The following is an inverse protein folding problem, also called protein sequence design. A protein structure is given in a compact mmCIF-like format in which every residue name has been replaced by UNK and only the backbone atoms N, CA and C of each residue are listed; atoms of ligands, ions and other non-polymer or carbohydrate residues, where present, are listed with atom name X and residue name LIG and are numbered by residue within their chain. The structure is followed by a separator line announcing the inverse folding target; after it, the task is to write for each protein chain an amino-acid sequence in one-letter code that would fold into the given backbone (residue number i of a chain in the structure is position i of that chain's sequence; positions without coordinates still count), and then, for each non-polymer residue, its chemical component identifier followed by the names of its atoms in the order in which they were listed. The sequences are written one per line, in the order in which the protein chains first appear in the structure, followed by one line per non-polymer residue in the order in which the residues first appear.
data_IF_304262539693
#
_entry.id   IF_304262539693
#
_cell.length_a   1.000
_cell.length_b   1.000
_cell.length_c   1.000
_cell.angle_alpha   90.00
_cell.angle_beta   90.00
_cell.angle_gamma   90.00
#
_symmetry.space_group_name_H-M   'P 1'
#
loop_
_entity.id
_entity.type
_entity.pdbx_description
1 polymer ?
#
# COMPACT_ATOMS: atom_id res chain seq x y z
N UNK A 1 -22.78 29.52 29.81
CA UNK A 1 -21.21 28.86 29.92
C UNK A 1 -21.03 28.55 28.20
N UNK A 2 -20.88 29.95 27.57
CA UNK A 2 -20.04 29.55 26.17
C UNK A 2 -19.57 28.21 25.94
N UNK A 3 -19.47 26.96 25.22
CA UNK A 3 -18.55 26.24 25.17
C UNK A 3 -17.09 26.60 23.97
N UNK A 4 -16.03 26.93 24.74
CA UNK A 4 -14.84 26.96 23.87
C UNK A 4 -14.52 26.52 22.64
N UNK A 5 -14.86 27.49 21.59
CA UNK A 5 -14.98 27.33 19.92
C UNK A 5 -13.55 26.83 20.00
N UNK A 6 -13.22 25.49 19.75
CA UNK A 6 -11.57 24.91 19.31
C UNK A 6 -11.53 24.97 18.26
N UNK A 7 -10.81 26.24 18.30
CA UNK A 7 -9.96 26.22 16.48
C UNK A 7 -10.07 25.23 15.78
N UNK A 8 -10.76 25.28 14.66
CA UNK A 8 -10.83 24.04 13.89
C UNK A 8 -9.68 24.58 12.67
N UNK A 9 -8.66 24.15 12.79
CA UNK A 9 -7.43 24.15 12.12
C UNK A 9 -8.23 23.20 11.20
N UNK A 10 -7.70 23.68 9.74
CA UNK A 10 -8.20 23.10 8.49
C UNK A 10 -7.73 21.75 8.10
N UNK A 11 -7.92 20.65 9.20
CA UNK A 11 -7.68 19.20 9.20
C UNK A 11 -7.92 18.67 8.08
N UNK A 12 -7.10 17.96 7.57
CA UNK A 12 -7.47 16.88 6.63
C UNK A 12 -8.21 15.59 7.52
N UNK A 13 -8.77 15.09 6.25
CA UNK A 13 -9.37 13.52 6.81
C UNK A 13 -9.18 13.11 8.11
N UNK A 14 -9.90 12.82 9.24
CA UNK A 14 -9.75 12.20 10.52
C UNK A 14 -8.85 10.58 10.89
N UNK A 15 -7.85 10.38 11.54
CA UNK A 15 -7.72 8.76 11.68
C UNK A 15 -8.57 7.76 11.89
N UNK A 16 -8.53 6.83 10.90
CA UNK A 16 -9.32 5.67 10.93
C UNK A 16 -10.61 5.44 9.94
N UNK A 17 -10.41 7.10 9.07
CA UNK A 17 -11.04 7.46 7.68
C UNK A 17 -10.73 6.98 6.53
N UNK A 18 -11.78 5.65 5.84
CA UNK A 18 -11.89 5.62 4.73
C UNK A 18 -11.95 6.30 3.72
N UNK A 19 -11.06 6.32 2.94
CA UNK A 19 -11.42 7.26 1.42
C UNK A 19 -11.11 6.36 0.03
N UNK A 20 -11.69 6.59 -1.23
CA UNK A 20 -11.38 5.84 -2.23
C UNK A 20 -10.74 7.34 -3.27
N UNK A 21 -9.27 6.64 -3.80
CA UNK A 21 -9.03 7.98 -4.70
C UNK A 21 -8.53 6.71 -5.96
N UNK A 22 -9.36 7.61 -7.40
CA UNK A 22 -8.96 5.98 -8.47
C UNK A 22 -9.70 4.93 -8.04
N UNK A 23 -8.77 3.80 -8.30
CA UNK A 23 -9.38 2.30 -7.94
C UNK A 23 -8.78 1.99 -6.70
N UNK A 24 -8.32 2.72 -5.57
CA UNK A 24 -7.84 2.58 -4.84
C UNK A 24 -8.09 2.82 -3.04
N UNK A 25 -8.47 2.28 -2.20
CA UNK A 25 -9.31 2.61 -0.76
C UNK A 25 -7.91 2.90 -0.35
N UNK A 26 -8.18 3.50 0.77
CA UNK A 26 -6.55 4.39 1.78
C UNK A 26 -7.59 4.27 3.26
N UNK A 27 -7.03 4.01 4.11
CA UNK A 27 -7.55 4.74 5.15
C UNK A 27 -6.28 5.02 6.10
N UNK A 28 -7.02 6.51 6.47
CA UNK A 28 -5.84 7.78 7.25
C UNK A 28 -5.31 6.90 8.66
N UNK A 29 -3.89 7.16 8.67
CA UNK A 29 -3.40 6.58 9.96
C UNK A 29 -2.71 8.15 11.38
N UNK A 30 -2.27 8.89 9.92
CA UNK A 30 -2.27 9.94 10.39
C UNK A 30 -2.86 11.43 9.96
N UNK A 31 -3.58 12.53 10.57
CA UNK A 31 -4.20 13.32 9.80
C UNK A 31 -3.17 14.38 9.28
N UNK A 32 -3.52 15.22 7.85
CA UNK A 32 -2.32 15.93 7.31
C UNK A 32 -3.31 17.34 7.50
N UNK A 33 -2.60 18.70 7.29
CA UNK A 33 -3.09 19.91 7.09
C UNK A 33 -3.54 20.03 5.52
N UNK A 34 -4.73 21.20 5.39
CA UNK A 34 -4.30 21.76 3.91
C UNK A 34 -3.57 22.70 3.73
N UNK A 35 -2.71 23.70 4.46
CA UNK A 35 -1.69 24.36 4.72
C UNK A 35 -0.69 23.67 4.54
N UNK A 36 -0.32 22.28 4.01
CA UNK A 36 0.84 21.31 3.69
C UNK A 36 2.25 21.06 4.59
N UNK A 37 1.71 21.97 5.83
CA UNK A 37 2.70 22.32 7.14
C UNK A 37 2.48 20.69 7.88
N UNK A 38 1.93 19.86 7.65
CA UNK A 38 1.61 18.78 7.66
C UNK A 38 0.79 17.43 6.74
N UNK A 39 1.73 16.48 6.90
CA UNK A 39 1.71 15.49 5.67
C UNK A 39 1.29 14.46 6.02
N UNK A 40 -0.28 14.26 6.03
CA UNK A 40 -1.02 13.06 6.53
C UNK A 40 -0.07 11.53 6.39
N UNK A 41 -0.29 10.74 6.86
CA UNK A 41 -0.54 9.28 6.58
C UNK A 41 -1.10 8.18 6.25
N UNK A 42 -1.25 7.36 5.39
CA UNK A 42 -2.08 6.23 5.25
C UNK A 42 -1.45 5.13 4.82
N UNK A 43 -3.14 4.06 4.69
CA UNK A 43 -2.65 2.55 4.40
C UNK A 43 -3.36 2.47 3.45
N UNK A 44 -3.03 1.48 1.91
CA UNK A 44 -3.67 0.93 1.13
C UNK A 44 -4.86 -0.24 1.80
N UNK A 45 -6.26 -0.12 2.03
CA UNK A 45 -7.14 -1.24 2.37
C UNK A 45 -7.43 -1.93 1.55
N UNK A 46 -7.32 -1.56 0.02
CA UNK A 46 -8.66 -2.11 -0.10
C UNK A 46 -8.19 -1.68 -2.05
N UNK A 47 -9.09 -2.08 -3.09
CA UNK A 47 -9.53 -1.41 -4.40
C UNK A 47 -10.98 -1.52 -4.25
N UNK A 48 -11.11 -0.29 -4.93
CA UNK A 48 -12.30 -0.06 -5.92
C UNK A 48 -13.38 -1.22 -6.59
N UNK A 49 -12.78 -1.66 -7.52
CA UNK A 49 -12.71 -2.88 -8.30
C UNK A 49 -11.99 -3.76 -8.54
N UNK A 50 -12.19 -5.47 -8.43
CA UNK A 50 -11.78 -6.06 -8.41
C UNK A 50 -11.06 -6.78 -9.96
N UNK A 51 -11.84 -6.61 -10.76
CA UNK A 51 -11.45 -6.17 -12.42
C UNK A 51 -9.95 -5.19 -12.52
N UNK A 52 -9.32 -4.72 -11.77
CA UNK A 52 -8.43 -4.19 -11.94
C UNK A 52 -7.37 -4.22 -12.29
N UNK A 53 -6.80 -4.14 -14.17
CA UNK A 53 -5.35 -4.60 -14.12
C UNK A 53 -4.38 -4.48 -13.66
N UNK A 54 -4.12 -3.54 -13.69
CA UNK A 54 -2.74 -2.33 -13.20
C UNK A 54 -2.92 -1.91 -11.73
N UNK A 55 -2.67 -1.49 -10.96
CA UNK A 55 -1.93 -1.07 -9.69
C UNK A 55 -1.13 -0.55 -9.27
N UNK A 56 -1.13 1.00 -9.19
CA UNK A 56 -0.23 1.94 -8.87
C UNK A 56 -0.51 2.59 -7.61
N UNK A 57 0.61 2.28 -6.64
CA UNK A 57 0.57 2.81 -4.85
C UNK A 57 1.36 3.49 -5.28
N UNK A 58 1.34 5.30 -5.30
CA UNK A 58 1.97 6.49 -5.31
C UNK A 58 2.82 6.26 -3.89
N UNK A 59 3.53 7.15 -3.86
CA UNK A 59 4.29 7.77 -2.85
C UNK A 59 3.50 8.56 -1.68
N UNK A 60 2.25 9.22 -3.04
CA UNK A 60 1.77 10.07 -2.27
C UNK A 60 0.25 9.95 -2.79
N UNK A 61 -0.43 10.81 -2.05
CA UNK A 61 -1.98 10.56 -2.71
C UNK A 61 -3.09 12.32 -1.68
N UNK A 62 -3.41 12.95 -2.90
CA UNK A 62 -4.01 14.14 -2.24
C UNK A 62 -5.54 13.74 -2.13
N UNK A 63 -6.54 13.85 -1.07
CA UNK A 63 -7.63 13.68 -1.26
C UNK A 63 -7.92 14.83 -0.47
N UNK A 64 -9.20 15.64 -0.83
CA UNK A 64 -9.64 16.48 -0.45
C UNK A 64 -8.71 18.05 -0.05
N UNK A 65 -7.74 18.41 -1.03
CA UNK A 65 -6.59 19.57 -0.68
C UNK A 65 -5.57 18.69 -0.18
N UNK A 66 -5.95 17.94 0.76
CA UNK A 66 -4.56 17.19 1.74
C UNK A 66 -3.50 16.01 1.20
N UNK A 67 -2.57 16.54 1.37
CA UNK A 67 -1.98 15.21 0.72
C UNK A 67 -1.43 14.16 2.20
N UNK A 68 -1.59 12.99 1.74
CA UNK A 68 -1.42 12.18 2.30
C UNK A 68 -0.04 11.06 1.89
N UNK A 69 0.95 10.77 2.35
CA UNK A 69 1.78 9.96 2.56
C UNK A 69 1.15 8.83 2.08
N UNK A 70 2.05 7.57 1.55
CA UNK A 70 1.43 5.95 1.37
C UNK A 70 2.52 5.16 1.91
N UNK A 71 2.44 4.92 3.63
CA UNK A 71 3.13 4.13 4.34
C UNK A 71 3.08 2.27 4.63
N UNK A 72 1.70 2.28 3.66
CA UNK A 72 1.69 0.27 4.61
C UNK A 72 0.70 -0.08 3.26
N UNK A 73 0.30 -1.07 3.10
CA UNK A 73 -0.26 -2.13 2.22
C UNK A 73 -1.06 -2.59 3.65
N UNK A 74 -2.25 -2.40 4.12
CA UNK A 74 -2.83 -3.26 4.58
C UNK A 74 -3.09 -4.80 4.44
N UNK A 75 -4.04 -5.36 5.79
CA UNK A 75 -4.05 -6.71 5.12
C UNK A 75 -5.14 -7.05 4.27
N UNK A 76 -4.98 -7.94 3.20
CA UNK A 76 -6.09 -8.62 2.51
C UNK A 76 -5.98 -7.40 1.37
N UNK A 77 -5.61 -6.09 1.30
CA UNK A 77 -5.97 -5.45 0.95
C UNK A 77 -6.05 -5.81 -0.87
N UNK A 78 -5.26 -6.06 -1.53
CA UNK A 78 -5.23 -6.39 -2.97
C UNK A 78 -5.85 -8.42 -3.25
N UNK A 79 -6.37 -8.71 -2.21
CA UNK A 79 -6.35 -10.59 -1.84
C UNK A 79 -7.79 -10.58 -2.91
N UNK A 80 -7.52 -11.85 -3.34
CA UNK A 80 -8.26 -12.14 -4.58
C UNK A 80 -8.73 -11.68 -5.69
N UNK A 81 -7.56 -10.79 -6.52
CA UNK A 81 -7.74 -10.27 -7.84
C UNK A 81 -7.51 -11.22 -9.11
N UNK A 82 -8.67 -11.15 -9.68
CA UNK A 82 -8.55 -11.98 -10.61
C UNK A 82 -7.80 -11.62 -12.25
N UNK A 83 -7.76 -10.60 -12.01
CA UNK A 83 -7.45 -9.78 -13.22
C UNK A 83 -6.21 -8.77 -13.08
N UNK A 84 -5.26 -8.86 -12.20
CA UNK A 84 -4.38 -8.45 -11.48
C UNK A 84 -2.77 -8.52 -12.55
N UNK A 85 -2.36 -8.17 -12.97
CA UNK A 85 -0.94 -8.34 -13.83
C UNK A 85 0.16 -7.58 -13.46
N UNK A 86 0.04 -6.53 -12.95
CA UNK A 86 1.23 -5.77 -12.39
C UNK A 86 0.72 -4.48 -11.06
N UNK A 87 1.66 -4.49 -10.08
CA UNK A 87 1.59 -4.11 -8.70
C UNK A 87 2.95 -3.14 -8.73
N UNK A 88 2.77 -1.34 -8.70
CA UNK A 88 3.81 -0.49 -8.28
C UNK A 88 3.49 -0.34 -6.81
N UNK A 89 4.83 -0.40 -6.16
CA UNK A 89 4.54 0.02 -4.71
C UNK A 89 5.65 1.36 -4.83
N UNK A 90 4.76 2.49 -4.15
CA UNK A 90 6.05 3.77 -3.94
C UNK A 90 7.23 3.83 -2.56
N UNK A 91 7.44 5.31 -3.26
CA UNK A 91 8.90 4.86 -2.18
C UNK A 91 8.96 4.74 -0.87
N UNK A 92 7.82 5.15 -0.21
CA UNK A 92 7.52 5.56 0.97
C UNK A 92 6.89 4.87 1.90
N UNK A 93 6.52 3.19 1.77
CA UNK A 93 5.84 2.29 1.70
C UNK A 93 6.81 1.57 2.81
N UNK A 94 6.39 1.04 4.03
CA UNK A 94 7.18 0.80 4.87
C UNK A 94 6.56 -0.92 5.54
N UNK A 95 5.90 -0.96 5.24
CA UNK A 95 5.36 -2.22 5.36
C UNK A 95 4.01 -2.69 4.33
N UNK A 96 3.97 -4.30 4.41
CA UNK A 96 2.81 -4.93 3.46
C UNK A 96 2.37 -6.09 4.40
N UNK A 97 0.72 -5.47 4.50
CA UNK A 97 0.28 -6.95 5.43
C UNK A 97 0.22 -8.06 4.92
N UNK A 98 -0.19 -8.56 6.05
CA UNK A 98 -0.63 -10.50 5.73
C UNK A 98 -1.36 -10.48 4.87
N UNK A 99 -1.15 -11.29 3.92
CA UNK A 99 -2.45 -11.73 2.88
C UNK A 99 -2.54 -11.03 2.08
N UNK A 100 -1.76 -9.48 1.82
CA UNK A 100 -2.02 -8.59 1.03
C UNK A 100 -2.57 -8.65 -0.40
N UNK A 101 -1.63 -9.89 -1.36
CA UNK A 101 -1.59 -10.24 -2.62
C UNK A 101 -1.83 -11.79 -2.64
N UNK A 102 -3.02 -12.54 -1.53
CA UNK A 102 -3.11 -13.99 -1.13
C UNK A 102 -4.17 -14.39 -2.63
N UNK A 103 -3.81 -15.16 -3.20
CA UNK A 103 -4.70 -16.02 -4.13
C UNK A 103 -4.47 -14.88 -5.26
N UNK A 104 -3.83 -13.90 -5.90
CA UNK A 104 -3.66 -13.12 -6.96
C UNK A 104 -3.00 -13.87 -8.26
N UNK A 105 -3.44 -14.92 -8.87
CA UNK A 105 -3.51 -16.15 -9.51
C UNK A 105 -2.42 -15.92 -10.85
N UNK A 106 -3.27 -13.89 -11.27
CA UNK A 106 -2.35 -13.38 -12.60
C UNK A 106 -1.22 -12.41 -12.21
N UNK A 107 -1.18 -12.37 -11.47
CA UNK A 107 -0.17 -11.53 -10.59
C UNK A 107 1.06 -11.73 -10.90
N UNK A 108 1.90 -11.52 -12.07
CA UNK A 108 3.34 -11.84 -12.78
C UNK A 108 4.41 -10.74 -12.01
N UNK A 109 3.91 -9.51 -12.14
CA UNK A 109 5.27 -8.28 -11.41
C UNK A 109 4.80 -7.43 -10.50
N UNK A 110 5.70 -7.11 -9.23
CA UNK A 110 5.29 -6.72 -8.49
C UNK A 110 6.95 -5.33 -8.61
N UNK A 111 6.56 -4.49 -8.63
CA UNK A 111 7.70 -3.13 -8.62
C UNK A 111 7.78 -2.71 -7.28
N UNK A 112 8.62 -2.67 -6.34
CA UNK A 112 9.15 -1.85 -5.13
C UNK A 112 10.22 -1.04 -5.18
N UNK A 113 9.44 0.45 -5.60
CA UNK A 113 10.21 1.77 -5.79
C UNK A 113 11.01 1.57 -3.90
N UNK A 114 10.05 1.14 -2.84
CA UNK A 114 10.57 1.52 -1.34
C UNK A 114 12.03 1.26 -1.14
N UNK A 115 12.87 1.81 -0.50
CA UNK A 115 13.59 1.38 -0.06
C UNK A 115 13.91 1.03 1.73
N UNK A 116 12.43 1.34 2.30
CA UNK A 116 12.47 1.52 3.44
C UNK A 116 11.76 0.43 4.19
N UNK A 117 11.31 -0.45 3.25
CA UNK A 117 10.59 -1.80 3.65
C UNK A 117 10.97 -2.51 5.03
N UNK A 118 10.15 -2.15 5.47
CA UNK A 118 10.54 -3.16 7.23
C UNK A 118 9.75 -4.84 7.02
N UNK A 119 8.61 -4.09 6.74
CA UNK A 119 8.03 -5.65 6.98
C UNK A 119 7.33 -6.16 6.20
N UNK A 120 6.99 -7.43 5.80
CA UNK A 120 6.40 -8.04 4.80
C UNK A 120 5.47 -9.45 5.85
N UNK A 121 4.12 -9.15 5.56
CA UNK A 121 3.16 -9.99 6.52
C UNK A 121 3.22 -11.59 6.00
N UNK A 122 3.00 -12.61 6.87
CA UNK A 122 2.37 -13.79 6.63
C UNK A 122 1.40 -14.12 5.27
N UNK A 123 1.94 -15.02 4.41
CA UNK A 123 1.31 -14.99 2.63
C UNK A 123 1.05 -13.87 2.31
N UNK A 124 1.57 -12.68 2.79
CA UNK A 124 1.48 -11.92 1.75
C UNK A 124 1.35 -11.83 0.10
N UNK A 125 2.21 -12.86 0.17
CA UNK A 125 1.90 -13.56 -1.75
C UNK A 125 1.53 -15.07 -2.18
N UNK A 126 1.00 -16.03 -0.90
CA UNK A 126 1.06 -17.20 -1.07
C UNK A 126 0.06 -17.41 -2.12
N UNK A 127 -0.38 -18.15 -2.69
CA UNK A 127 -1.23 -18.58 -3.97
C UNK A 127 -1.23 -17.32 -5.45
N UNK A 128 0.10 -16.97 -5.70
CA UNK A 128 0.23 -15.83 -6.35
C UNK A 128 0.61 -16.66 -7.50
N UNK A 129 0.95 -15.88 -8.88
CA UNK A 129 1.37 -17.24 -10.05
C UNK A 129 3.14 -17.52 -9.60
N UNK A 130 3.57 -18.78 -9.97
CA UNK A 130 4.38 -19.61 -10.05
C UNK A 130 5.46 -18.03 -10.92
N UNK A 131 4.96 -17.40 -11.83
CA UNK A 131 6.04 -16.74 -12.42
C UNK A 131 6.17 -15.39 -12.05
N UNK A 132 5.71 -15.18 -10.78
CA UNK A 132 5.77 -13.66 -9.98
C UNK A 132 7.34 -13.27 -9.91
N UNK A 133 7.73 -12.12 -10.71
CA UNK A 133 8.94 -11.28 -10.11
C UNK A 133 8.41 -10.14 -9.42
N UNK A 134 9.47 -9.76 -8.64
CA UNK A 134 9.24 -8.92 -7.66
C UNK A 134 10.96 -7.74 -7.80
N UNK A 135 10.29 -6.69 -8.30
CA UNK A 135 11.79 -6.16 -8.67
C UNK A 135 12.04 -5.08 -7.65
N UNK A 136 13.00 -4.91 -6.72
CA UNK A 136 13.16 -4.12 -5.88
C UNK A 136 14.51 -3.31 -6.12
N UNK A 137 15.06 -2.44 -5.34
CA UNK A 137 16.27 -2.03 -5.09
C UNK A 137 17.39 -2.98 -4.99
N UNK A 138 18.41 -2.58 -5.45
CA UNK A 138 20.11 -3.57 -5.73
C UNK A 138 20.09 -3.62 -4.63
N UNK A 139 20.12 -2.30 -3.45
CA UNK A 139 21.04 -2.12 -2.07
C UNK A 139 19.53 -3.28 -1.43
N UNK A 140 18.86 -3.12 -1.33
CA UNK A 140 18.22 -3.93 -0.24
C UNK A 140 17.75 -5.18 -0.80
N UNK A 141 18.15 -5.73 -1.88
CA UNK A 141 17.83 -7.29 -2.64
C UNK A 141 17.95 -8.47 -1.72
N UNK A 142 18.71 -8.70 -1.32
CA UNK A 142 18.78 -9.88 -0.59
C UNK A 142 17.72 -10.12 0.80
N UNK A 143 17.78 -8.58 1.06
CA UNK A 143 17.09 -9.00 2.78
C UNK A 143 15.42 -8.69 1.90
N UNK A 144 15.33 -8.15 0.93
CA UNK A 144 13.37 -8.58 0.34
C UNK A 144 13.07 -9.32 0.13
N UNK A 145 14.52 -10.46 -0.52
CA UNK A 145 14.06 -11.89 -1.58
C UNK A 145 13.78 -12.79 -0.01
N UNK A 146 14.66 -12.55 0.99
CA UNK A 146 14.54 -13.38 2.15
C UNK A 146 12.64 -13.13 2.91
N UNK A 147 12.35 -11.96 2.97
CA UNK A 147 11.00 -11.52 3.62
C UNK A 147 9.95 -12.09 2.34
N UNK A 148 10.45 -12.18 1.24
CA UNK A 148 9.13 -12.24 -0.08
C UNK A 148 9.05 -14.04 -0.10
N UNK A 149 10.59 -14.90 0.04
CA UNK A 149 10.68 -16.07 0.12
C UNK A 149 9.82 -16.45 1.03
N UNK A 150 9.69 -15.86 2.23
CA UNK A 150 9.11 -16.19 3.68
C UNK A 150 7.46 -15.84 3.69
N UNK A 151 7.10 -14.78 2.77
CA UNK A 151 5.78 -14.55 2.22
C UNK A 151 4.92 -14.99 1.39
N UNK A 152 5.17 -16.86 0.98
CA UNK A 152 4.04 -17.37 0.88
C UNK A 152 4.13 -18.23 -0.54
N UNK A 153 5.16 -17.76 -1.58
CA UNK A 153 5.49 -18.15 -3.07
C UNK A 153 7.04 -18.66 -2.70
N UNK A 154 7.31 -19.77 -2.93
CA UNK A 154 8.49 -20.62 -2.38
C UNK A 154 9.50 -20.01 -3.91
N UNK A 155 8.16 -20.13 -4.99
CA UNK A 155 8.86 -19.71 -6.60
C UNK A 155 9.03 -18.32 -7.03
N UNK A 156 9.10 -17.53 -6.16
CA UNK A 156 8.92 -15.73 -6.49
C UNK A 156 10.60 -15.57 -6.59
N UNK A 157 10.88 -14.91 -7.86
CA UNK A 157 11.80 -14.72 -7.87
C UNK A 157 11.91 -13.29 -8.29
N UNK A 158 13.12 -12.77 -7.40
CA UNK A 158 13.70 -10.85 -6.61
C UNK A 158 14.54 -10.94 -7.31
N UNK A 159 14.32 -9.57 -8.18
CA UNK A 159 15.80 -9.37 -9.22
C UNK A 159 15.74 -7.70 -8.37
#
# INVERSE_FOLDING_TARGET
MPKKEAEVKPEGQVVGTKFAVKNLKYKVLNTGTKDGKNIGEVSVVGVKKKTVKKISVGAFVTYDGVKYRVVSIGNKAFSKLKKQKKVTIGKNVRSIGAKAFYADKKLTKIIIKSKKLKNVGKNAIKKTSKKLVITVPKKNKKSYAKKFRKAGNKKVVVK
#
